data_IF_234636924942
#
_entry.id   IF_234636924942
#
_cell.length_a   1.000
_cell.length_b   1.000
_cell.length_c   1.000
_cell.angle_alpha   90.00
_cell.angle_beta   90.00
_cell.angle_gamma   90.00
#
_symmetry.space_group_name_H-M   'P 1'
#
loop_
_entity.id
_entity.type
_entity.pdbx_description
1 polymer ?
#
# COMPACT_ATOMS: atom_id res chain seq x y z
N UNK A 1 -0.98 3.01 26.70
CA UNK A 1 -0.30 1.69 26.00
C UNK A 1 0.94 1.75 25.06
N UNK A 2 1.89 1.32 25.25
CA UNK A 2 3.00 1.77 24.74
C UNK A 2 3.18 0.98 23.40
N UNK A 3 2.65 2.13 22.27
CA UNK A 3 3.03 1.66 21.04
C UNK A 3 4.55 1.85 20.56
N UNK A 4 5.01 0.67 20.88
CA UNK A 4 6.90 -0.04 20.72
C UNK A 4 6.75 0.21 18.99
N UNK A 5 7.65 0.36 18.21
CA UNK A 5 7.21 0.20 16.86
C UNK A 5 7.31 -1.53 16.36
N UNK A 6 5.89 -1.97 16.43
CA UNK A 6 5.73 -3.16 15.79
C UNK A 6 5.87 -3.21 14.57
N UNK A 7 6.89 -4.24 13.92
CA UNK A 7 6.56 -4.36 12.32
C UNK A 7 5.53 -4.28 11.79
N UNK A 8 5.14 -3.90 10.44
CA UNK A 8 3.86 -4.03 9.68
C UNK A 8 4.27 -3.97 8.75
N UNK A 9 3.20 -4.23 7.61
CA UNK A 9 3.23 -3.99 6.08
C UNK A 9 2.93 -5.56 5.69
N UNK A 10 3.28 -5.88 3.98
CA UNK A 10 3.01 -7.41 4.07
C UNK A 10 3.68 -7.87 3.73
N UNK A 11 5.38 -7.28 4.08
CA UNK A 11 6.98 -8.10 3.19
C UNK A 11 7.62 -8.88 4.00
N UNK A 12 6.80 -9.45 4.93
CA UNK A 12 7.42 -11.26 5.91
C UNK A 12 6.36 -11.58 5.24
N UNK A 13 5.43 -11.58 4.60
CA UNK A 13 4.49 -12.70 4.15
C UNK A 13 4.57 -12.94 2.46
N UNK A 14 5.23 -11.97 1.60
CA UNK A 14 5.29 -11.78 0.02
C UNK A 14 5.81 -13.15 -0.07
N UNK A 15 5.71 -13.73 -1.18
CA UNK A 15 6.05 -14.56 -2.06
C UNK A 15 6.78 -14.10 -3.41
N UNK A 16 7.85 -13.19 -2.82
CA UNK A 16 9.16 -12.90 -3.96
C UNK A 16 8.07 -12.19 -4.79
N UNK A 17 7.68 -10.91 -4.35
CA UNK A 17 7.11 -9.94 -4.42
C UNK A 17 8.24 -8.91 -4.33
N UNK A 18 8.73 -7.89 -5.51
CA UNK A 18 9.56 -6.96 -5.04
C UNK A 18 9.20 -5.90 -4.43
N UNK A 19 9.39 -5.57 -3.40
CA UNK A 19 9.14 -4.78 -2.25
C UNK A 19 9.62 -3.34 -2.43
N UNK A 20 9.29 -2.07 -2.83
CA UNK A 20 10.49 -0.78 -2.48
C UNK A 20 9.49 -0.28 -1.65
N UNK A 21 10.73 0.80 -0.97
CA UNK A 21 10.35 1.81 -0.15
C UNK A 21 9.44 3.16 -1.19
N UNK A 22 8.73 3.57 -0.57
CA UNK A 22 8.33 5.07 -1.33
C UNK A 22 8.00 6.05 -0.15
N UNK A 23 8.42 6.82 -0.27
CA UNK A 23 7.81 8.20 1.28
C UNK A 23 7.10 9.26 0.32
N UNK A 24 6.09 8.98 1.18
CA UNK A 24 4.80 9.73 0.25
C UNK A 24 5.30 11.42 0.08
N UNK A 25 4.69 12.26 -0.58
CA UNK A 25 5.16 13.58 -1.21
C UNK A 25 6.72 13.76 -1.14
N UNK A 26 7.71 12.60 -1.45
CA UNK A 26 9.19 12.54 -2.03
C UNK A 26 9.13 11.71 -3.27
N UNK A 27 8.68 10.66 -2.96
CA UNK A 27 8.46 9.85 -4.36
C UNK A 27 7.70 10.03 -5.38
N UNK A 28 8.38 10.05 -6.83
CA UNK A 28 7.69 10.41 -7.51
C UNK A 28 6.82 9.42 -8.39
N UNK A 29 5.57 9.61 -9.18
CA UNK A 29 4.91 8.33 -9.30
C UNK A 29 5.31 7.91 -10.40
N UNK A 30 6.11 8.41 -11.36
CA UNK A 30 6.79 7.91 -12.27
C UNK A 30 8.02 6.96 -12.30
N UNK A 31 8.69 7.23 -11.41
CA UNK A 31 9.72 6.49 -10.99
C UNK A 31 8.91 5.04 -10.96
N UNK A 32 8.42 4.77 -9.74
CA UNK A 32 7.15 3.89 -9.47
C UNK A 32 6.77 2.97 -10.49
N UNK A 33 6.08 3.51 -11.67
CA UNK A 33 5.73 3.03 -12.52
C UNK A 33 6.89 2.92 -13.69
N UNK A 34 8.28 3.36 -13.89
CA UNK A 34 9.12 2.91 -14.04
C UNK A 34 9.57 1.66 -14.02
N UNK A 35 9.85 1.74 -12.53
CA UNK A 35 9.94 0.59 -11.84
C UNK A 35 8.82 -0.89 -11.94
N UNK A 36 7.91 -0.42 -11.91
CA UNK A 36 6.90 -1.47 -12.22
C UNK A 36 6.83 -2.54 -13.38
N UNK A 37 7.36 -1.77 -14.61
CA UNK A 37 6.91 -1.77 -15.76
C UNK A 37 5.40 -2.11 -16.42
N UNK A 38 5.39 -3.04 -17.25
CA UNK A 38 3.84 -3.58 -17.44
C UNK A 38 2.84 -4.45 -15.69
N UNK A 39 3.60 -4.46 -14.26
CA UNK A 39 2.92 -5.19 -13.20
C UNK A 39 2.44 -4.38 -12.31
N UNK A 40 1.29 -4.65 -12.00
CA UNK A 40 0.23 -4.42 -11.38
C UNK A 40 1.00 -3.60 -9.71
N UNK A 41 0.99 -2.37 -9.63
CA UNK A 41 1.89 -1.94 -8.39
C UNK A 41 0.16 -2.11 -7.20
N UNK A 42 1.25 -2.75 -5.87
CA UNK A 42 0.00 -2.76 -4.55
C UNK A 42 0.95 -1.78 -3.63
N UNK A 43 0.47 -0.54 -3.43
CA UNK A 43 0.46 0.29 -2.60
C UNK A 43 0.14 0.18 -1.33
N UNK A 44 1.19 0.02 -0.25
CA UNK A 44 0.66 -0.78 1.12
C UNK A 44 1.24 0.88 2.39
N UNK A 45 0.16 0.99 2.85
CA UNK A 45 0.75 2.38 4.21
C UNK A 45 -0.57 1.93 4.74
N UNK A 46 -0.12 2.82 6.11
CA UNK A 46 -0.83 3.34 7.12
C UNK A 46 -1.10 4.30 7.65
N UNK A 47 -2.60 4.88 7.60
CA UNK A 47 -3.24 5.82 7.51
C UNK A 47 -2.84 6.92 6.58
N UNK A 48 -3.31 6.53 5.47
CA UNK A 48 -2.97 7.31 4.10
C UNK A 48 -3.38 8.34 3.96
N UNK A 49 -4.66 8.68 4.27
CA UNK A 49 -5.55 9.47 4.61
C UNK A 49 -5.01 11.00 5.65
N UNK A 50 -3.81 10.32 5.85
CA UNK A 50 -3.34 11.19 7.66
C UNK A 50 -2.11 11.36 7.03
N UNK A 51 -1.52 10.93 5.94
CA UNK A 51 -0.23 11.35 5.86
C UNK A 51 -0.38 11.82 4.00
N UNK A 52 0.88 13.36 5.00
CA UNK A 52 1.26 14.29 3.93
C UNK A 52 1.86 13.97 2.32
N UNK A 53 1.03 14.29 1.28
CA UNK A 53 1.37 14.11 0.01
C UNK A 53 0.80 12.26 -0.36
N UNK A 54 0.12 11.24 0.35
CA UNK A 54 -0.22 9.73 -0.01
C UNK A 54 -1.07 9.79 -0.73
N UNK A 55 -2.19 10.53 -0.63
CA UNK A 55 -3.44 11.02 -1.58
C UNK A 55 -2.68 11.19 -2.92
N UNK A 56 -1.99 12.41 -3.00
CA UNK A 56 -1.26 12.48 -4.35
C UNK A 56 -0.58 12.01 -5.21
N UNK A 57 0.17 10.97 -4.36
CA UNK A 57 0.97 9.74 -4.86
C UNK A 57 -0.06 8.93 -6.04
N UNK A 58 -1.26 7.97 -4.37
CA UNK A 58 -1.94 6.76 -4.87
C UNK A 58 -2.56 7.28 -5.84
N UNK A 59 -3.27 8.64 -6.15
CA UNK A 59 -3.99 9.25 -7.26
C UNK A 59 -3.75 9.50 -8.57
N UNK A 60 -2.27 10.06 -8.75
CA UNK A 60 -1.31 9.94 -9.74
C UNK A 60 -0.93 8.82 -10.42
N UNK A 61 -0.49 7.39 -9.56
CA UNK A 61 -0.25 6.38 -10.17
C UNK A 61 -1.65 5.62 -10.49
N UNK A 62 -2.45 5.80 -9.59
CA UNK A 62 -3.65 5.04 -9.99
C UNK A 62 -4.44 5.48 -11.72
N UNK A 63 -3.77 6.43 -11.54
CA UNK A 63 -5.05 7.54 -13.05
C UNK A 63 -3.47 6.90 -13.97
N UNK A 64 -2.11 6.22 -14.14
CA UNK A 64 -1.53 6.07 -14.64
C UNK A 64 -1.05 4.82 -15.37
N UNK A 65 -1.41 3.73 -14.38
CA UNK A 65 -1.31 2.43 -13.74
C UNK A 65 -1.91 1.79 -13.10
N UNK A 66 -2.07 -0.07 -13.37
CA UNK A 66 -3.35 -0.57 -12.49
C UNK A 66 -2.80 -0.72 -10.88
N UNK A 67 -3.43 0.24 -10.01
CA UNK A 67 -3.09 -0.10 -8.53
C UNK A 67 -3.86 -0.45 -7.68
N UNK A 68 -3.71 -1.21 -7.03
CA UNK A 68 -4.40 -1.76 -5.23
C UNK A 68 -3.26 -1.17 -4.20
N UNK A 69 -4.72 -0.52 -3.35
CA UNK A 69 -4.14 0.46 -2.21
C UNK A 69 -4.38 -0.69 -0.72
N UNK A 70 -3.87 -1.09 -0.02
CA UNK A 70 -3.49 -1.34 1.26
C UNK A 70 -3.36 -0.51 2.58
N UNK A 71 -5.11 -0.22 2.96
CA UNK A 71 -4.65 0.41 4.45
C UNK A 71 -4.49 -0.35 5.62
N UNK A 72 -3.66 0.39 6.30
CA UNK A 72 -3.39 -0.81 7.41
C UNK A 72 -3.24 0.70 8.62
N UNK A 73 -4.30 0.61 9.15
CA UNK A 73 -4.56 1.20 10.59
C UNK A 73 -6.30 1.44 10.43
N UNK A 74 -6.07 2.70 11.16
CA UNK A 74 -7.39 3.26 11.35
C UNK A 74 -8.05 3.86 10.24
N UNK A 75 -8.52 3.50 8.83
CA UNK A 75 -9.12 4.06 7.99
C UNK A 75 -9.71 5.31 8.04
N UNK A 76 -9.63 6.67 6.77
CA UNK A 76 -10.61 7.23 6.80
C UNK A 76 -11.60 7.21 6.09
N UNK A 77 -12.21 8.51 5.92
CA UNK A 77 -13.79 8.39 4.54
C UNK A 77 -12.88 8.66 2.80
N UNK A 78 -11.38 9.03 2.64
CA UNK A 78 -11.09 9.30 1.36
C UNK A 78 -10.89 7.79 0.82
N UNK A 79 -11.12 7.59 -0.19
CA UNK A 79 -10.71 6.50 -1.25
C UNK A 79 -10.43 7.19 -2.68
N UNK A 80 -9.05 6.54 -3.38
CA UNK A 80 -8.40 7.04 -4.69
C UNK A 80 -9.92 6.28 -5.67
N UNK A 81 -10.29 7.13 -6.30
CA UNK A 81 -11.13 7.26 -7.71
C UNK A 81 -10.46 5.57 -8.50
N UNK A 82 -9.57 6.06 -9.15
CA UNK A 82 -8.89 5.11 -10.19
C UNK A 82 -8.49 4.23 -10.21
N UNK A 83 -8.22 3.45 -8.06
CA UNK A 83 -7.36 2.69 -7.93
C UNK A 83 -8.42 1.03 -8.26
N UNK A 84 -7.57 0.22 -8.45
CA UNK A 84 -8.71 -1.51 -9.14
C UNK A 84 -9.09 -1.85 -8.10
N UNK A 85 -8.56 -1.65 -6.76
CA UNK A 85 -9.02 -2.12 -5.36
C UNK A 85 -8.67 -1.71 -4.29
N UNK A 86 -9.10 -0.96 -3.48
CA UNK A 86 -9.05 -0.53 -1.88
C UNK A 86 -9.39 -1.10 -0.70
N UNK A 87 -8.46 -1.94 -0.03
CA UNK A 87 -8.42 -2.96 0.92
C UNK A 87 -7.91 -2.10 2.08
N UNK A 88 -8.89 -2.42 3.36
CA UNK A 88 -8.68 -2.13 4.87
C UNK A 88 -8.47 -3.05 5.92
N UNK A 89 -7.41 -2.95 6.20
CA UNK A 89 -6.94 -3.89 6.99
C UNK A 89 -7.41 -3.99 8.53
N UNK A 90 -8.16 -2.73 9.06
CA UNK A 90 -8.41 -1.94 10.42
C UNK A 90 -7.11 -2.26 11.21
N UNK A 91 -6.30 -2.67 10.83
CA UNK A 91 -5.26 -2.75 11.68
C UNK A 91 -3.72 -3.16 11.48
N UNK A 92 -2.68 -3.20 11.46
CA UNK A 92 -1.30 -3.26 10.90
C UNK A 92 -0.87 -4.26 11.63
N UNK A 93 -1.49 -5.29 12.25
CA UNK A 93 -0.76 -6.73 12.88
C UNK A 93 0.16 -7.54 12.23
N UNK A 94 0.45 -8.14 12.15
CA UNK A 94 1.57 -9.79 11.60
C UNK A 94 -0.12 -10.35 10.87
N UNK A 95 -0.64 -10.99 12.02
CA UNK A 95 -2.22 -11.20 11.11
C UNK A 95 -2.69 -10.43 10.21
N UNK A 96 -2.62 -9.46 10.22
CA UNK A 96 -3.39 -7.84 9.52
C UNK A 96 -3.27 -8.45 7.76
N UNK A 97 -1.65 -8.28 8.46
CA UNK A 97 -0.54 -8.75 7.03
C UNK A 97 -0.70 -9.94 6.19
N UNK A 98 -0.51 -10.62 6.95
CA UNK A 98 -0.38 -11.72 6.28
C UNK A 98 -2.11 -12.19 5.85
N UNK A 99 -3.42 -12.03 6.14
CA UNK A 99 -4.57 -12.12 5.68
C UNK A 99 -4.74 -11.43 4.44
N UNK A 100 -4.10 -10.13 4.28
CA UNK A 100 -4.13 -9.13 2.96
C UNK A 100 -3.59 -9.73 2.12
N UNK A 101 -1.96 -10.09 2.41
CA UNK A 101 -1.38 -11.14 1.34
C UNK A 101 -2.15 -12.43 0.78
N UNK A 102 -2.90 -12.96 1.66
CA UNK A 102 -3.41 -14.41 1.31
C UNK A 102 -4.26 -13.13 0.18
N UNK A 103 -5.42 -12.55 0.53
CA UNK A 103 -6.42 -12.64 -0.29
C UNK A 103 -5.97 -11.74 -1.50
N UNK A 104 -5.08 -11.14 -1.62
CA UNK A 104 -4.53 -10.71 -2.91
C UNK A 104 -3.74 -11.87 -3.71
N UNK A 105 -3.17 -12.95 -3.42
CA UNK A 105 -2.73 -13.79 -4.15
C UNK A 105 -1.41 -13.82 -3.96
N UNK A 106 -0.64 -12.83 -2.69
CA UNK A 106 0.96 -12.86 -2.28
C UNK A 106 1.60 -13.45 -1.66
N UNK A 107 0.73 -14.14 -0.66
CA UNK A 107 1.38 -15.01 0.08
C UNK A 107 2.10 -16.13 -0.27
N UNK A 108 3.44 -16.44 0.43
CA UNK A 108 4.41 -17.62 0.14
C UNK A 108 5.27 -17.49 1.74
#
# INVERSE_FOLDING_TARGET
IAEGRVPWGLGPHLAGAEVVRAVAGETEPDELRALAGDRPVVLVGRHLHRLPGARELVDALAATHPVTVVEMGWPGGWRPAEARAFVTTYGASHANGRAAAQVLGLAG
#
